data_IF_469415741757
#
_entry.id   IF_469415741757
#
_cell.length_a   1.000
_cell.length_b   1.000
_cell.length_c   1.000
_cell.angle_alpha   90.00
_cell.angle_beta   90.00
_cell.angle_gamma   90.00
#
_symmetry.space_group_name_H-M   'P 1'
#
loop_
_entity.id
_entity.type
_entity.pdbx_description
1 polymer ?
#
# COMPACT_ATOMS: atom_id res chain seq x y z
N UNK A 1 20.50 -0.93 -14.47
CA UNK A 1 20.42 -0.75 -14.66
C UNK A 1 20.61 -0.06 -14.43
N UNK A 2 20.55 -0.45 -13.98
CA UNK A 2 20.44 -0.14 -13.93
C UNK A 2 20.12 0.40 -13.89
N UNK A 3 20.19 0.63 -13.52
CA UNK A 3 19.98 1.08 -13.78
C UNK A 3 19.39 1.35 -14.13
N UNK A 4 19.15 1.20 -13.81
CA UNK A 4 19.01 1.46 -14.38
C UNK A 4 18.64 1.80 -14.44
N UNK A 5 18.11 1.83 -14.51
CA UNK A 5 17.65 2.52 -14.82
C UNK A 5 17.35 2.99 -15.04
N UNK A 6 17.04 2.78 -14.89
CA UNK A 6 15.92 3.40 -15.31
C UNK A 6 15.33 3.27 -15.66
N UNK A 7 15.03 3.70 -15.95
CA UNK A 7 14.08 3.88 -16.01
C UNK A 7 13.35 3.61 -16.36
N UNK A 8 13.07 4.27 -16.99
CA UNK A 8 12.18 3.99 -16.74
C UNK A 8 11.26 4.71 -16.33
N UNK A 9 10.69 4.15 -17.39
CA UNK A 9 9.36 4.74 -16.98
C UNK A 9 8.70 4.74 -15.60
N UNK A 10 8.43 5.29 -14.62
CA UNK A 10 7.77 4.74 -13.44
C UNK A 10 8.85 4.22 -13.00
N UNK A 11 9.89 4.07 -13.16
CA UNK A 11 10.64 3.83 -12.86
C UNK A 11 11.98 4.70 -12.12
N UNK A 12 12.21 4.82 -10.75
CA UNK A 12 12.78 5.89 -9.88
C UNK A 12 13.45 5.17 -9.06
N UNK A 13 14.88 5.84 -9.13
CA UNK A 13 16.17 5.35 -8.22
C UNK A 13 15.81 4.70 -6.86
N UNK A 14 14.65 5.30 -6.32
CA UNK A 14 14.15 5.02 -5.26
C UNK A 14 13.50 3.70 -4.97
N UNK A 15 14.14 3.00 -3.75
CA UNK A 15 13.68 1.50 -3.76
C UNK A 15 12.22 1.64 -3.45
N UNK A 16 11.76 0.96 -3.46
CA UNK A 16 10.26 0.45 -3.46
C UNK A 16 10.04 0.52 -1.54
N UNK A 17 10.65 0.55 -0.69
CA UNK A 17 10.56 0.71 0.79
C UNK A 17 10.53 2.59 1.11
N UNK A 18 11.23 3.23 -0.01
CA UNK A 18 11.26 4.33 0.17
C UNK A 18 9.95 5.59 -0.11
N UNK A 19 9.57 4.68 -1.64
CA UNK A 19 8.59 5.14 -2.24
C UNK A 19 7.24 4.88 -1.45
N UNK A 20 7.06 4.34 -0.46
CA UNK A 20 5.92 3.65 0.33
C UNK A 20 6.30 4.19 1.75
N UNK A 21 6.81 4.81 1.95
CA UNK A 21 7.70 5.41 3.26
C UNK A 21 7.45 4.54 4.24
N UNK A 22 8.09 3.34 4.58
CA UNK A 22 8.49 2.21 5.13
C UNK A 22 9.74 2.86 5.92
N UNK A 23 9.30 2.79 7.33
CA UNK A 23 11.00 3.23 8.09
C UNK A 23 11.54 2.20 8.57
N UNK A 24 12.46 2.11 9.07
CA UNK A 24 13.04 1.25 10.03
C UNK A 24 12.18 0.91 11.10
N UNK A 25 12.53 -0.23 11.63
CA UNK A 25 11.33 -0.68 12.97
C UNK A 25 9.75 -0.51 12.69
N UNK A 26 9.56 0.09 11.67
CA UNK A 26 8.33 -0.32 11.56
C UNK A 26 7.19 -1.70 11.81
N UNK A 27 6.25 -1.40 12.37
CA UNK A 27 5.75 -2.45 12.43
C UNK A 27 4.73 -2.59 11.42
N UNK A 28 5.15 -3.84 10.48
CA UNK A 28 4.03 -3.74 8.93
C UNK A 28 3.67 -5.07 8.60
N UNK A 29 2.19 -5.04 8.38
CA UNK A 29 1.59 -6.12 7.55
C UNK A 29 0.97 -5.96 6.35
N UNK A 30 1.02 -6.59 5.39
CA UNK A 30 0.56 -6.59 3.75
C UNK A 30 -0.24 -7.98 3.59
N UNK A 31 -1.45 -7.44 3.17
CA UNK A 31 -2.79 -8.35 2.91
C UNK A 31 -2.69 -8.53 1.67
N UNK A 32 -2.72 -9.88 1.15
CA UNK A 32 -2.89 -10.84 0.17
C UNK A 32 -1.92 -10.29 -0.98
N UNK A 33 -1.02 -9.61 -0.81
CA UNK A 33 0.22 -9.30 -1.42
C UNK A 33 0.73 -10.78 -2.49
N UNK A 34 1.24 -9.83 -3.38
CA UNK A 34 1.95 -10.82 -4.84
C UNK A 34 3.26 -11.50 -3.81
N UNK A 35 3.36 -13.42 -4.09
CA UNK A 35 4.20 -13.12 -4.12
C UNK A 35 5.79 -12.89 -4.10
N UNK A 36 6.15 -12.28 -4.50
CA UNK A 36 7.26 -11.22 -4.96
C UNK A 36 7.31 -10.05 -4.39
N UNK A 37 6.46 -9.67 -3.21
CA UNK A 37 6.18 -8.74 -2.73
C UNK A 37 7.81 -8.44 -1.83
N UNK A 38 8.03 -9.40 -0.69
CA UNK A 38 9.16 -9.77 0.05
C UNK A 38 10.36 -8.57 -0.88
N UNK A 39 10.50 -9.66 -2.26
CA UNK A 39 12.09 -9.32 -2.91
C UNK A 39 11.93 -7.78 -3.29
N UNK A 40 10.49 -7.30 -3.82
CA UNK A 40 10.36 -5.86 -4.06
C UNK A 40 10.89 -4.78 -3.19
N UNK A 41 10.32 -4.99 -1.83
CA UNK A 41 10.83 -4.41 -0.65
C UNK A 41 12.39 -4.40 -0.72
N UNK A 42 13.15 -5.30 -1.04
CA UNK A 42 14.68 -5.07 -0.78
C UNK A 42 14.66 -5.09 0.30
N UNK A 43 14.45 -5.41 1.67
CA UNK A 43 14.82 -5.08 2.75
C UNK A 43 15.43 -6.02 3.47
N UNK A 44 16.45 -6.34 4.20
CA UNK A 44 17.57 -6.95 5.00
C UNK A 44 17.11 -7.87 6.20
N UNK A 45 16.33 -8.91 6.34
CA UNK A 45 15.84 -9.24 7.33
C UNK A 45 16.50 -8.56 8.91
N UNK A 46 15.22 -8.49 9.72
CA UNK A 46 15.73 -8.09 10.54
C UNK A 46 15.23 -5.99 10.98
N UNK A 47 15.17 -6.12 9.72
CA UNK A 47 15.30 -4.44 9.63
C UNK A 47 13.40 -3.90 10.70
N UNK A 48 12.53 -4.29 9.49
CA UNK A 48 11.23 -4.78 10.25
C UNK A 48 10.73 -5.47 10.98
N UNK A 49 9.10 -4.77 11.68
CA UNK A 49 8.60 -6.29 12.12
C UNK A 49 7.43 -6.51 11.16
N UNK A 50 8.03 -7.84 10.65
CA UNK A 50 6.28 -8.30 9.73
C UNK A 50 6.20 -9.00 10.31
N UNK A 51 4.44 -8.65 10.61
CA UNK A 51 3.63 -9.12 11.49
C UNK A 51 2.57 -10.17 10.40
N UNK A 52 2.29 -10.82 11.08
CA UNK A 52 0.47 -11.09 10.51
C UNK A 52 -0.45 -10.69 10.32
N UNK A 53 -1.69 -11.35 9.23
CA UNK A 53 -2.84 -10.83 9.04
C UNK A 53 -3.57 -10.55 10.24
N UNK A 54 -3.71 -10.46 11.65
CA UNK A 54 -4.71 -10.32 12.49
C UNK A 54 -3.92 -9.42 13.10
N UNK A 55 -2.85 -8.94 13.40
CA UNK A 55 -1.95 -8.17 13.87
C UNK A 55 -2.62 -6.55 14.09
N UNK A 56 -3.07 -5.89 14.86
CA UNK A 56 -3.01 -4.51 15.28
C UNK A 56 -2.07 -3.67 15.76
N UNK A 57 -2.24 -2.35 15.67
CA UNK A 57 -1.14 -1.17 15.63
C UNK A 57 -0.27 -1.15 15.56
N UNK A 58 -0.87 -1.11 13.88
CA UNK A 58 0.02 -1.59 12.42
C UNK A 58 0.70 0.08 12.56
N UNK A 59 2.27 0.43 12.15
CA UNK A 59 2.78 1.40 11.79
C UNK A 59 2.78 1.72 9.87
N UNK A 60 2.14 0.55 9.17
CA UNK A 60 2.21 0.58 7.63
C UNK A 60 1.08 -0.93 7.26
N UNK A 61 0.20 -1.00 6.49
CA UNK A 61 -0.52 -1.93 6.53
C UNK A 61 -0.79 -1.85 4.55
N UNK A 62 -0.08 -2.89 3.96
CA UNK A 62 -0.47 -2.77 2.59
C UNK A 62 -1.07 -3.98 1.66
N UNK A 63 -2.85 -3.54 1.67
CA UNK A 63 -3.77 -3.92 0.94
C UNK A 63 -3.88 -4.35 -0.65
N UNK A 64 -3.47 -5.35 -0.69
CA UNK A 64 -3.86 -5.69 -2.63
C UNK A 64 -5.34 -6.56 -2.39
N UNK A 65 -6.32 -5.50 -3.24
CA UNK A 65 -7.45 -6.14 -3.77
C UNK A 65 -7.27 -5.85 -5.59
N UNK A 66 -8.22 -6.62 -5.66
CA UNK A 66 -8.71 -7.22 -7.49
C UNK A 66 -9.81 -6.62 -7.99
N UNK A 67 -10.73 -6.36 -6.95
CA UNK A 67 -12.22 -5.21 -7.14
C UNK A 67 -12.45 -4.54 -6.00
N UNK A 68 -13.91 -3.71 -6.50
CA UNK A 68 -14.44 -2.93 -5.86
C UNK A 68 -15.09 -3.58 -4.83
N UNK A 69 -16.07 -4.93 -4.93
CA UNK A 69 -16.86 -5.45 -3.92
C UNK A 69 -15.43 -6.07 -2.64
N UNK A 70 -14.57 -6.31 -3.18
CA UNK A 70 -12.91 -6.95 -2.12
C UNK A 70 -13.08 -5.69 -1.00
N UNK A 71 -12.60 -4.10 -1.97
CA UNK A 71 -11.90 -2.76 -1.20
C UNK A 71 -13.16 -2.86 -0.32
N UNK A 72 -14.58 -2.67 -0.39
CA UNK A 72 -15.58 -2.14 0.41
C UNK A 72 -15.31 -2.96 1.35
N UNK A 73 -15.14 -4.49 1.50
CA UNK A 73 -15.17 -5.64 2.40
C UNK A 73 -14.50 -5.07 3.77
N UNK A 74 -12.86 -5.28 2.73
CA UNK A 74 -11.83 -4.98 3.38
C UNK A 74 -11.16 -3.86 4.00
N UNK A 75 -11.50 -2.63 3.63
CA UNK A 75 -10.85 -1.61 4.23
C UNK A 75 -11.16 -0.86 5.32
N UNK A 76 -12.40 -1.36 5.82
CA UNK A 76 -12.86 -0.85 7.33
C UNK A 76 -12.21 -1.75 8.68
N UNK A 77 -11.95 -3.00 7.64
CA UNK A 77 -11.21 -3.77 8.53
C UNK A 77 -9.40 -3.26 8.62
N UNK A 78 -8.92 -2.91 7.52
CA UNK A 78 -7.55 -2.80 7.49
C UNK A 78 -7.46 -1.14 8.43
N UNK A 79 -8.38 -0.59 8.16
CA UNK A 79 -8.27 1.10 8.90
C UNK A 79 -8.02 0.49 10.40
N UNK A 80 -9.00 -0.05 10.85
CA UNK A 80 -8.82 -0.45 12.59
C UNK A 80 -7.69 -1.44 12.98
N UNK A 81 -6.61 -2.03 11.47
CA UNK A 81 -5.34 -2.62 12.20
C UNK A 81 -4.29 -1.39 12.39
N UNK A 82 -4.50 -0.42 11.78
CA UNK A 82 -3.19 0.48 11.27
C UNK A 82 -3.42 1.90 12.87
N UNK A 83 -2.13 2.11 13.44
CA UNK A 83 -2.40 3.59 14.27
C UNK A 83 -3.36 4.21 13.82
N UNK A 84 -3.31 5.37 14.77
CA UNK A 84 -3.91 6.74 14.33
C UNK A 84 -3.09 7.62 13.41
N UNK A 85 -1.48 7.29 13.75
CA UNK A 85 -0.79 8.12 12.86
C UNK A 85 0.15 7.11 11.84
N UNK A 86 -0.75 5.81 11.77
CA UNK A 86 -0.35 4.73 10.61
C UNK A 86 -0.16 4.94 9.19
N UNK A 87 -0.09 4.14 8.33
CA UNK A 87 0.00 4.22 6.92
C UNK A 87 -0.58 3.50 5.99
N UNK A 88 -1.60 3.86 5.72
CA UNK A 88 -2.75 2.28 4.25
C UNK A 88 -2.21 2.38 3.33
N UNK A 89 -1.71 1.56 2.56
CA UNK A 89 -1.61 1.63 1.43
C UNK A 89 -2.61 0.91 0.57
N UNK A 90 -3.24 1.18 -0.46
CA UNK A 90 -4.01 0.32 -1.28
C UNK A 90 -3.65 0.33 -2.53
N UNK A 91 -3.83 -1.31 -2.60
CA UNK A 91 -3.15 -1.13 -4.42
C UNK A 91 -3.91 -2.32 -5.31
N UNK A 92 -4.08 -1.77 -6.34
CA UNK A 92 -4.88 -2.44 -7.01
C UNK A 92 -4.52 -2.32 -8.74
N UNK A 93 -4.79 -3.69 -9.56
CA UNK A 93 -4.22 -3.68 -10.36
C UNK A 93 -4.57 -2.90 -11.76
N UNK A 94 -3.05 -2.41 -12.00
CA UNK A 94 -3.36 -1.69 -13.23
C UNK A 94 -4.32 -1.74 -14.56
N UNK A 95 -4.71 -0.25 -15.25
CA UNK A 95 -5.57 -1.11 -16.27
C UNK A 95 -4.63 -1.69 -17.40
N UNK A 96 -3.35 -1.21 -17.40
CA UNK A 96 -2.91 -2.26 -18.61
C UNK A 96 -2.49 -3.51 -17.83
N UNK A 97 -3.20 -4.11 -17.02
CA UNK A 97 -2.24 -5.30 -16.41
C UNK A 97 -3.55 -6.29 -16.94
N UNK A 98 -2.95 -7.31 -17.20
CA UNK A 98 -4.37 -8.67 -17.36
C UNK A 98 -4.77 -9.04 -16.33
N UNK A 99 -4.37 -8.22 -14.59
CA UNK A 99 -5.26 -8.32 -13.56
C UNK A 99 -6.57 -7.15 -13.69
N UNK A 100 -6.53 -6.71 -14.64
CA UNK A 100 -7.02 -5.22 -14.60
C UNK A 100 -8.52 -5.64 -14.42
N UNK A 101 -9.46 -4.90 -13.22
CA UNK A 101 -10.95 -4.82 -12.80
C UNK A 101 -11.49 -3.61 -13.06
N UNK A 102 -12.44 -3.63 -12.03
CA UNK A 102 -13.24 -2.32 -11.67
C UNK A 102 -12.74 -1.50 -10.52
N UNK A 103 -11.44 -1.67 -11.15
CA UNK A 103 -10.34 -0.76 -9.74
C UNK A 103 -10.09 0.48 -10.47
N UNK A 104 -10.42 1.92 -9.87
CA UNK A 104 -9.13 2.81 -10.41
C UNK A 104 -9.32 3.60 -9.25
N UNK A 105 -8.44 4.32 -9.24
CA UNK A 105 -7.63 5.71 -8.25
C UNK A 105 -8.99 6.27 -7.93
N UNK A 106 -9.79 6.63 -8.62
CA UNK A 106 -10.52 7.42 -8.30
C UNK A 106 -11.71 6.88 -7.27
N UNK A 107 -12.18 5.45 -8.06
CA UNK A 107 -12.87 4.32 -6.76
C UNK A 107 -12.38 4.26 -5.86
N UNK A 108 -10.95 4.12 -5.61
CA UNK A 108 -10.41 3.43 -4.34
C UNK A 108 -10.07 4.66 -3.18
N UNK A 109 -9.70 5.83 -3.92
CA UNK A 109 -10.19 7.24 -3.64
C UNK A 109 -11.43 7.37 -2.24
N UNK A 110 -12.59 6.97 -3.54
CA UNK A 110 -14.13 7.43 -2.55
C UNK A 110 -14.05 6.45 -1.61
N UNK A 111 -13.55 5.54 -1.72
CA UNK A 111 -13.79 4.11 -0.68
C UNK A 111 -13.07 4.31 0.65
N UNK A 112 -11.60 5.17 0.18
CA UNK A 112 -10.82 5.74 1.70
C UNK A 112 -11.73 6.78 2.22
N UNK A 113 -12.36 8.01 1.09
CA UNK A 113 -12.24 8.97 1.56
C UNK A 113 -14.27 8.38 2.89
N UNK A 114 -14.73 7.78 2.17
CA UNK A 114 -15.88 7.34 2.70
C UNK A 114 -15.89 6.52 4.27
N UNK A 115 -14.54 5.68 4.37
CA UNK A 115 -14.21 5.58 5.59
C UNK A 115 -13.66 5.98 6.76
N UNK A 116 -13.45 7.78 6.19
CA UNK A 116 -12.54 8.63 6.88
C UNK A 116 -11.48 8.72 7.04
N UNK A 117 -10.75 8.30 5.92
CA UNK A 117 -9.39 8.11 6.01
C UNK A 117 -8.85 9.62 4.64
N UNK A 118 -7.93 9.67 4.55
CA UNK A 118 -7.53 10.67 3.17
C UNK A 118 -6.37 10.29 2.44
N UNK A 119 -6.73 10.43 1.43
CA UNK A 119 -5.53 9.80 0.55
C UNK A 119 -4.14 11.63 0.05
N UNK A 120 -3.00 10.94 0.68
CA UNK A 120 -1.61 11.90 0.59
C UNK A 120 -0.84 11.64 -0.71
N UNK A 121 -0.43 10.13 -1.30
CA UNK A 121 0.32 9.74 -2.49
C UNK A 121 -0.15 8.74 -3.25
N UNK A 122 -0.21 8.93 -4.21
CA UNK A 122 0.18 7.43 -5.56
C UNK A 122 1.22 7.39 -6.08
N UNK A 123 1.45 6.09 -6.36
CA UNK A 123 2.94 5.73 -6.54
C UNK A 123 2.85 4.22 -7.15
N UNK A 124 3.46 4.12 -8.41
CA UNK A 124 3.26 2.59 -8.77
C UNK A 124 3.82 1.80 -8.05
N UNK A 125 3.45 0.66 -7.65
CA UNK A 125 4.11 -0.31 -6.63
C UNK A 125 5.33 -1.30 -8.08
N UNK A 126 4.89 -1.90 -9.06
CA UNK A 126 5.07 -2.17 -9.93
C UNK A 126 4.35 -2.18 -11.30
N UNK A 127 4.79 -3.26 -12.27
CA UNK A 127 4.08 -2.48 -13.66
C UNK A 127 2.49 -3.33 -13.73
N UNK A 128 2.36 -3.81 -13.02
CA UNK A 128 0.53 -4.61 -12.49
C UNK A 128 0.18 -4.25 -11.13
N UNK A 129 0.80 -3.01 -10.80
CA UNK A 129 0.24 -2.63 -9.01
C UNK A 129 -0.01 -1.21 -9.06
N UNK A 130 -0.94 -0.67 -8.88
CA UNK A 130 -0.89 0.88 -8.27
C UNK A 130 -0.95 0.83 -6.95
N UNK A 131 -0.92 2.07 -6.58
CA UNK A 131 -1.09 2.30 -5.11
C UNK A 131 -1.49 3.80 -4.90
N UNK A 132 -2.31 3.95 -3.64
CA UNK A 132 -2.83 5.16 -3.22
C UNK A 132 -2.39 5.07 -1.76
N UNK A 133 -2.36 6.11 -1.01
CA UNK A 133 -1.82 6.11 0.63
C UNK A 133 -2.73 7.17 1.34
N UNK A 134 -3.08 6.18 1.72
CA UNK A 134 -3.86 6.91 3.17
C UNK A 134 -3.60 7.15 4.56
N UNK A 135 -4.03 7.98 5.02
CA UNK A 135 -3.70 8.03 6.52
C UNK A 135 -4.76 8.95 7.28
N UNK A 136 -5.03 9.20 8.78
CA UNK A 136 -6.31 9.46 9.28
C UNK A 136 -5.88 10.89 8.75
N UNK A 137 -7.01 11.59 9.20
CA UNK A 137 -7.30 13.48 9.00
C UNK A 137 -6.29 13.80 10.13
N UNK A 138 -5.66 14.91 9.98
CA UNK A 138 -5.34 15.63 11.25
C UNK A 138 -5.97 15.52 12.29
N UNK A 139 -7.62 15.83 12.24
CA UNK A 139 -7.95 15.92 13.47
C UNK A 139 -8.82 14.28 14.40
N UNK A 140 -8.39 13.36 13.38
CA UNK A 140 -8.60 11.79 13.90
C UNK A 140 -7.20 11.57 14.14
N UNK A 141 -6.18 12.09 14.49
CA UNK A 141 -4.74 11.89 14.74
C UNK A 141 -4.23 12.40 16.58
N UNK A 142 -4.49 11.62 17.30
CA UNK A 142 -3.86 11.65 18.63
C UNK A 142 -2.77 10.83 19.28
#
# INVERSE_FOLDING_TARGET
LAEVVKRSAGFSRRSLVDKLGIKPGSRISFSNAPRYYSSLLGLPPGELEIVGDRSRDLDFLHLFVRNRKRLVEAFPKAKRRIKSNGTLWVSWPTLTSTLAGDLSENVVREIGLANGLVDVKVAAVDEDWSGLKFVYRLKDRS
#
